data_IF_705663201865
#
_entry.id   IF_705663201865
#
_cell.length_a   1.000
_cell.length_b   1.000
_cell.length_c   1.000
_cell.angle_alpha   90.00
_cell.angle_beta   90.00
_cell.angle_gamma   90.00
#
_symmetry.space_group_name_H-M   'P 1'
#
loop_
_entity.id
_entity.type
_entity.pdbx_description
1 polymer ?
#
# COMPACT_ATOMS: atom_id res chain seq x y z
N UNK A 1 1.25 8.23 19.64
CA UNK A 1 1.26 8.10 18.12
C UNK A 1 2.12 7.14 18.03
N UNK A 2 1.85 6.14 17.28
CA UNK A 2 3.10 5.21 17.32
C UNK A 2 2.55 3.35 17.02
N UNK A 3 1.63 3.34 17.47
CA UNK A 3 0.51 1.90 17.41
C UNK A 3 0.30 1.57 15.99
N UNK A 4 0.67 2.16 14.89
CA UNK A 4 0.60 1.29 13.80
C UNK A 4 1.35 1.50 12.81
N UNK A 5 1.70 0.11 11.77
CA UNK A 5 2.17 0.52 10.56
C UNK A 5 1.64 0.91 9.47
N UNK A 6 2.81 1.89 8.67
CA UNK A 6 2.59 2.67 7.32
C UNK A 6 3.95 2.63 6.88
N UNK A 7 3.96 1.66 5.95
CA UNK A 7 5.31 1.52 5.14
C UNK A 7 5.04 1.22 3.56
N UNK A 8 6.02 1.72 2.95
CA UNK A 8 5.69 1.61 1.25
C UNK A 8 6.80 1.16 0.52
N UNK A 9 6.71 0.51 -0.50
CA UNK A 9 7.98 -0.41 -0.78
C UNK A 9 7.65 -0.76 -2.63
N UNK A 10 8.95 0.44 -3.36
CA UNK A 10 8.09 0.37 -4.46
C UNK A 10 9.18 -0.33 -5.70
N UNK A 11 9.22 -0.89 -6.46
CA UNK A 11 9.38 -1.83 -7.66
C UNK A 11 9.51 -1.06 -8.72
N UNK A 12 9.96 -1.45 -10.18
CA UNK A 12 10.11 -0.81 -10.96
C UNK A 12 8.64 -0.49 -12.25
N UNK A 13 7.59 -1.81 -11.76
CA UNK A 13 6.35 -1.71 -12.10
C UNK A 13 5.27 -1.88 -11.52
N UNK A 14 5.56 -2.17 -9.84
CA UNK A 14 4.59 -2.76 -8.79
C UNK A 14 4.83 -2.37 -7.71
N UNK A 15 4.26 -1.70 -6.46
CA UNK A 15 4.28 -1.03 -5.60
C UNK A 15 3.32 -1.74 -4.06
N UNK A 16 4.06 -1.83 -3.01
CA UNK A 16 3.09 -2.40 -1.90
C UNK A 16 3.04 -1.72 -0.95
N UNK A 17 1.95 -1.17 -0.46
CA UNK A 17 1.67 -0.69 0.79
C UNK A 17 1.31 -1.28 2.45
N UNK A 18 2.07 -1.41 2.89
CA UNK A 18 1.62 -2.42 4.10
C UNK A 18 0.87 -1.24 5.06
N UNK A 19 0.47 -1.90 5.68
CA UNK A 19 -0.65 -0.55 6.83
C UNK A 19 -1.20 -1.67 8.03
N UNK A 20 -1.08 -1.34 9.04
CA UNK A 20 -1.98 -2.10 10.35
C UNK A 20 -2.88 -0.66 10.77
N UNK A 21 -3.86 -1.16 11.74
CA UNK A 21 -4.06 -0.22 12.38
C UNK A 21 -3.62 0.36 14.07
N UNK A 22 -3.23 -1.62 14.60
CA UNK A 22 -2.48 -1.74 15.60
C UNK A 22 -1.72 -2.43 14.94
N UNK A 23 -0.39 -1.95 16.24
CA UNK A 23 1.01 -2.80 16.12
C UNK A 23 0.67 -4.72 17.17
N UNK A 24 -0.28 -4.07 17.58
CA UNK A 24 -0.15 -5.37 18.50
C UNK A 24 -1.15 -6.38 18.28
N UNK A 25 -2.09 -5.71 16.99
CA UNK A 25 -2.94 -6.38 16.35
C UNK A 25 -2.16 -8.00 15.33
N UNK A 26 -2.53 -9.19 15.28
CA UNK A 26 -1.44 -9.73 14.34
C UNK A 26 -2.25 -9.89 13.11
N UNK A 27 -2.34 -8.54 12.74
CA UNK A 27 -3.29 -8.72 10.85
C UNK A 27 -2.38 -7.46 10.86
N UNK A 28 -2.46 -7.34 9.37
CA UNK A 28 -2.02 -6.70 8.32
C UNK A 28 -2.54 -5.95 7.19
N UNK A 29 -2.95 -4.75 6.55
CA UNK A 29 -3.44 -4.98 5.40
C UNK A 29 -2.34 -4.57 3.97
N UNK A 30 -2.44 -5.19 2.85
CA UNK A 30 -2.29 -4.78 2.00
C UNK A 30 -2.52 -4.34 0.51
N UNK A 31 -2.08 -3.20 0.27
CA UNK A 31 -2.32 -2.34 -0.76
C UNK A 31 -1.25 -2.13 -1.80
N UNK A 32 -1.77 -2.97 -2.68
CA UNK A 32 -1.11 -3.36 -4.20
C UNK A 32 -1.19 -2.31 -4.96
N UNK A 33 -0.36 -1.58 -5.54
CA UNK A 33 -0.35 -0.66 -6.63
C UNK A 33 0.34 -1.08 -7.93
N UNK A 34 0.34 -0.63 -8.73
CA UNK A 34 0.68 -0.61 -10.43
C UNK A 34 1.16 0.64 -11.02
N UNK A 35 2.32 0.36 -11.86
CA UNK A 35 3.11 1.57 -12.42
C UNK A 35 1.83 1.29 -14.12
N UNK A 36 0.99 2.46 -14.35
CA UNK A 36 0.04 2.14 -15.58
C UNK A 36 1.15 2.45 -16.44
N UNK A 37 0.41 2.14 -17.53
CA UNK A 37 0.76 2.62 -19.45
C UNK A 37 1.12 4.32 -19.07
N UNK A 38 0.50 4.82 -18.61
CA UNK A 38 1.44 5.95 -18.93
C UNK A 38 2.04 6.10 -18.43
N UNK A 39 3.17 5.63 -17.32
CA UNK A 39 3.65 5.47 -16.91
C UNK A 39 3.65 6.36 -14.95
N UNK A 40 2.66 6.87 -15.37
CA UNK A 40 1.98 7.44 -13.99
C UNK A 40 1.91 6.02 -12.86
N UNK A 41 1.87 6.08 -11.78
CA UNK A 41 1.23 4.95 -10.97
C UNK A 41 -0.05 5.26 -10.10
N UNK A 42 -0.76 4.06 -10.22
CA UNK A 42 -1.85 4.16 -9.21
C UNK A 42 -1.94 4.70 -7.98
N UNK A 43 -3.24 5.48 -7.79
CA UNK A 43 -3.14 6.37 -6.60
C UNK A 43 -4.17 5.50 -5.38
N UNK A 44 -3.55 5.00 -4.62
CA UNK A 44 -5.04 4.85 -3.39
C UNK A 44 -5.97 6.04 -3.28
N UNK A 45 -5.14 6.78 -3.07
CA UNK A 45 -6.44 8.21 -2.74
C UNK A 45 -7.68 8.31 -3.54
N UNK A 46 -7.63 7.84 -5.09
CA UNK A 46 -8.26 7.75 -6.15
C UNK A 46 -8.91 6.26 -5.81
N UNK A 47 -8.65 5.54 -5.10
CA UNK A 47 -9.35 4.34 -4.66
C UNK A 47 -8.79 3.22 -6.25
N UNK A 48 -7.74 3.32 -6.44
CA UNK A 48 -6.62 2.83 -7.09
C UNK A 48 -6.01 1.58 -6.54
N UNK A 49 -5.64 0.84 -7.04
CA UNK A 49 -5.05 -0.19 -6.57
C UNK A 49 -5.61 -0.92 -5.72
N UNK A 50 -4.74 -2.77 -5.29
CA UNK A 50 -5.92 -3.63 -4.83
C UNK A 50 -5.41 -3.61 -3.56
N UNK A 51 -6.69 -3.81 -2.51
CA UNK A 51 -6.07 -4.09 -1.06
C UNK A 51 -6.89 -5.43 -0.89
N UNK A 52 -6.24 -5.85 0.27
CA UNK A 52 -6.81 -7.51 1.04
C UNK A 52 -6.28 -7.36 2.47
#
# INVERSE_FOLDING_TARGET
MGNSHSKSFFGQKAGLIVQSSSKEQPYIFLQCIKKKADESWEKPSQGEGKKV
#
